data_IF_604652821554
#
_entry.id   IF_604652821554
#
_cell.length_a   1.000
_cell.length_b   1.000
_cell.length_c   1.000
_cell.angle_alpha   90.00
_cell.angle_beta   90.00
_cell.angle_gamma   90.00
#
_symmetry.space_group_name_H-M   'P 1'
#
loop_
_entity.id
_entity.type
_entity.pdbx_description
1 polymer ?
#
# COMPACT_ATOMS: atom_id res chain seq x y z
N UNK A 1 -47.85 -12.29 -18.50
CA UNK A 1 -47.27 -11.02 -19.48
C UNK A 1 -46.00 -11.08 -18.19
N UNK A 2 -45.12 -11.71 -17.81
CA UNK A 2 -43.86 -11.28 -16.88
C UNK A 2 -42.57 -11.43 -17.40
N UNK A 3 -41.92 -10.74 -18.19
CA UNK A 3 -40.59 -11.20 -18.73
C UNK A 3 -39.95 -9.88 -18.59
N UNK A 4 -40.33 -8.70 -18.21
CA UNK A 4 -39.92 -7.36 -17.80
C UNK A 4 -38.41 -6.95 -16.47
N UNK A 5 -39.43 -7.61 -15.32
CA UNK A 5 -37.79 -7.63 -14.03
C UNK A 5 -37.13 -7.94 -13.90
N UNK A 6 -36.25 -8.74 -14.71
CA UNK A 6 -34.89 -9.50 -14.36
C UNK A 6 -33.51 -9.54 -14.27
N UNK A 7 -33.74 -7.58 -15.71
CA UNK A 7 -32.20 -7.06 -15.95
C UNK A 7 -32.10 -6.54 -15.38
N UNK A 8 -32.62 -5.93 -14.03
CA UNK A 8 -32.19 -4.93 -13.31
C UNK A 8 -31.48 -5.55 -11.93
N UNK A 9 -31.55 -6.25 -11.42
CA UNK A 9 -30.79 -7.04 -10.70
C UNK A 9 -29.38 -7.71 -10.61
N UNK A 10 -29.02 -7.86 -12.26
CA UNK A 10 -27.31 -8.24 -12.22
C UNK A 10 -26.33 -7.24 -12.56
N UNK A 11 -26.54 -5.68 -12.58
CA UNK A 11 -26.01 -5.02 -12.34
C UNK A 11 -25.49 -4.68 -11.40
N UNK A 12 -25.76 -4.59 -9.63
CA UNK A 12 -25.27 -4.35 -8.40
C UNK A 12 -24.28 -5.41 -7.88
N UNK A 13 -24.11 -6.58 -8.54
CA UNK A 13 -23.20 -7.66 -8.46
C UNK A 13 -21.39 -7.58 -8.37
N UNK A 14 -21.48 -6.66 -9.45
CA UNK A 14 -20.23 -6.66 -10.09
C UNK A 14 -19.09 -5.50 -9.66
N UNK A 15 -18.98 -4.67 -8.56
CA UNK A 15 -18.98 -3.67 -8.31
C UNK A 15 -17.98 -3.77 -6.76
N UNK A 16 -17.28 -5.05 -6.37
CA UNK A 16 -16.05 -5.10 -5.22
C UNK A 16 -15.27 -5.31 -6.16
N UNK A 17 -14.47 -4.44 -6.72
CA UNK A 17 -13.20 -4.30 -7.77
C UNK A 17 -12.02 -4.39 -6.01
N UNK A 18 -11.23 -5.27 -5.98
CA UNK A 18 -10.56 -5.56 -4.97
C UNK A 18 -9.74 -3.94 -5.29
N UNK A 19 -9.40 -3.28 -4.33
CA UNK A 19 -9.05 -1.84 -4.13
C UNK A 19 -7.55 -2.01 -3.49
N UNK A 20 -6.75 -1.05 -3.91
CA UNK A 20 -5.15 -1.02 -3.54
C UNK A 20 -5.45 -0.31 -2.77
N UNK A 21 -5.20 -0.40 -0.87
CA UNK A 21 -4.44 0.20 -0.32
C UNK A 21 -3.75 0.84 0.07
N UNK A 22 -3.28 2.20 -0.17
CA UNK A 22 -2.33 3.22 -0.01
C UNK A 22 -1.98 3.15 1.12
N UNK A 23 -0.92 2.80 1.62
CA UNK A 23 0.09 3.04 2.93
C UNK A 23 1.04 4.35 3.53
N UNK A 24 1.53 5.17 4.00
CA UNK A 24 2.14 5.61 4.20
C UNK A 24 3.49 4.87 5.41
N UNK A 25 4.59 5.56 4.68
CA UNK A 25 6.07 5.17 5.97
C UNK A 25 6.69 6.10 6.38
N UNK A 26 6.87 6.27 7.62
CA UNK A 26 7.84 7.36 7.93
C UNK A 26 8.71 6.36 9.12
N UNK A 27 10.33 7.16 8.82
CA UNK A 27 11.52 6.51 9.36
C UNK A 27 12.45 7.26 9.76
N UNK A 28 13.45 7.17 10.62
CA UNK A 28 14.41 7.64 11.33
C UNK A 28 15.83 6.68 11.06
N UNK A 29 16.58 7.44 10.26
CA UNK A 29 18.15 6.75 10.69
C UNK A 29 18.58 6.87 12.05
N UNK A 30 18.21 5.82 12.77
CA UNK A 30 19.16 5.53 14.46
C UNK A 30 20.69 5.40 14.65
N UNK A 31 21.23 4.87 13.63
CA UNK A 31 22.85 4.06 13.55
C UNK A 31 23.34 4.40 12.31
N UNK A 32 24.78 5.13 12.79
CA UNK A 32 25.56 5.48 11.46
C UNK A 32 25.59 6.80 11.45
N UNK A 33 26.55 7.17 10.26
CA UNK A 33 27.22 8.51 10.30
C UNK A 33 25.45 9.52 9.80
N UNK A 34 24.52 8.89 9.12
CA UNK A 34 23.06 9.44 9.02
C UNK A 34 22.43 9.50 10.43
N UNK A 35 22.47 9.41 11.35
CA UNK A 35 21.71 9.14 12.49
C UNK A 35 21.06 10.56 12.54
N UNK A 36 20.05 10.55 12.69
CA UNK A 36 19.21 12.00 12.79
C UNK A 36 18.50 12.19 11.88
N UNK A 37 18.72 11.71 10.68
CA UNK A 37 18.02 11.94 9.19
C UNK A 37 16.53 11.53 8.85
N UNK A 38 15.83 11.94 8.99
CA UNK A 38 14.29 11.51 8.53
C UNK A 38 14.38 10.65 7.37
N UNK A 39 13.35 9.95 6.81
CA UNK A 39 12.87 9.39 5.86
C UNK A 39 11.60 9.28 5.56
N UNK A 40 10.81 9.28 4.00
CA UNK A 40 9.59 8.63 4.55
C UNK A 40 8.50 8.55 3.05
N UNK A 41 7.51 7.69 2.80
CA UNK A 41 7.36 7.71 1.14
C UNK A 41 5.93 6.78 1.78
N UNK A 42 5.95 6.42 0.34
CA UNK A 42 4.25 5.64 0.08
C UNK A 42 4.54 4.55 -0.54
N UNK A 43 3.95 3.37 -0.54
CA UNK A 43 3.19 2.37 -1.07
C UNK A 43 1.83 1.89 -1.36
N UNK A 44 1.63 1.19 -2.24
CA UNK A 44 0.69 -0.24 -2.61
C UNK A 44 0.68 -1.41 -2.75
N UNK A 45 -0.20 -2.11 -2.33
CA UNK A 45 -0.64 -3.79 -2.94
C UNK A 45 -1.72 -4.06 -3.44
N UNK A 46 -1.82 -5.19 -3.34
CA UNK A 46 -3.38 -5.85 -3.53
C UNK A 46 -3.69 -6.64 -2.89
N UNK A 47 -4.25 -5.99 -1.92
CA UNK A 47 -4.95 -7.32 -0.65
C UNK A 47 -5.18 -8.27 -1.10
N UNK A 48 -5.89 -8.76 -2.25
CA UNK A 48 -6.20 -9.53 -2.95
C UNK A 48 -5.71 -10.76 -3.15
N UNK A 49 -3.43 -10.37 -2.94
CA UNK A 49 -2.97 -11.15 -3.06
C UNK A 49 -2.44 -11.52 -2.16
N UNK A 50 -2.78 -11.46 -0.97
CA UNK A 50 -2.66 -11.85 0.82
C UNK A 50 -3.90 -12.85 1.01
N UNK A 51 -3.27 -14.10 1.33
CA UNK A 51 -4.81 -15.21 1.63
C UNK A 51 -4.50 -15.12 2.99
N UNK A 52 -3.19 -14.73 3.92
CA UNK A 52 -3.79 -14.98 5.26
C UNK A 52 -3.11 -15.57 5.83
N UNK A 53 -2.09 -16.68 5.29
CA UNK A 53 -1.64 -18.07 5.68
C UNK A 53 -0.21 -18.38 5.36
N UNK A 54 0.15 -18.78 5.68
CA UNK A 54 2.10 -19.01 5.32
C UNK A 54 2.82 -17.79 5.11
N UNK A 55 4.21 -18.04 4.56
CA UNK A 55 4.86 -16.93 4.01
C UNK A 55 4.55 -16.39 2.48
N UNK A 56 4.27 -14.77 2.28
CA UNK A 56 3.46 -14.01 1.44
C UNK A 56 4.28 -13.03 1.29
N UNK A 57 4.84 -12.79 -0.62
CA UNK A 57 5.30 -11.67 -0.41
C UNK A 57 4.72 -11.19 -2.00
N UNK A 58 3.58 -10.15 -1.75
CA UNK A 58 2.94 -9.54 -3.01
C UNK A 58 3.46 -8.44 -3.17
N UNK A 59 3.98 -8.14 -4.51
CA UNK A 59 4.45 -7.16 -4.95
C UNK A 59 3.80 -5.92 -5.29
N UNK A 60 4.84 -4.70 -4.94
CA UNK A 60 4.53 -3.55 -4.65
C UNK A 60 3.59 -3.06 -6.25
N UNK A 61 2.32 -2.40 -6.27
CA UNK A 61 2.10 -1.60 -6.87
C UNK A 61 2.30 -0.62 -7.50
N UNK A 62 2.80 0.28 -5.66
CA UNK A 62 3.33 1.76 -6.19
C UNK A 62 4.25 1.80 -5.22
N UNK A 63 5.59 2.21 -4.98
CA UNK A 63 6.59 2.90 -4.27
C UNK A 63 6.99 4.21 -4.70
N UNK A 64 7.21 4.89 -3.62
CA UNK A 64 8.02 6.13 -3.10
C UNK A 64 8.60 6.02 -1.77
N UNK A 65 9.90 6.97 -1.94
CA UNK A 65 10.88 7.34 -0.70
C UNK A 65 11.42 8.22 -1.04
N UNK A 66 11.32 9.64 -0.33
CA UNK A 66 11.78 10.29 -0.05
C UNK A 66 13.23 10.45 1.00
N UNK A 67 14.42 10.35 0.73
CA UNK A 67 15.40 10.22 1.81
C UNK A 67 16.93 10.76 1.18
N UNK A 68 17.62 11.75 1.93
CA UNK A 68 18.84 12.45 1.98
C UNK A 68 18.25 13.19 0.23
N UNK A 69 17.32 13.46 -0.17
CA UNK A 69 16.88 14.34 -0.76
C UNK A 69 16.68 13.81 -1.85
N UNK A 70 17.00 12.73 -2.34
CA UNK A 70 16.33 11.43 -3.63
C UNK A 70 15.34 11.17 -3.03
N UNK A 71 14.89 10.55 -4.60
CA UNK A 71 13.64 9.93 -4.68
C UNK A 71 14.02 8.38 -5.21
N UNK A 72 13.01 7.79 -4.94
CA UNK A 72 13.83 6.46 -4.73
C UNK A 72 11.86 5.67 -5.30
N UNK A 73 11.79 5.19 -6.05
CA UNK A 73 10.44 4.45 -6.70
C UNK A 73 10.68 3.08 -7.26
N UNK A 74 9.58 2.37 -7.71
CA UNK A 74 10.00 1.25 -8.54
C UNK A 74 10.80 1.17 -9.87
N UNK A 75 10.87 2.02 -10.16
CA UNK A 75 11.50 2.08 -12.11
C UNK A 75 13.22 1.89 -12.19
N UNK A 76 13.25 2.58 -10.16
CA UNK A 76 14.66 2.41 -9.62
C UNK A 76 15.14 1.27 -8.89
N UNK A 77 14.48 0.33 -8.95
CA UNK A 77 14.52 -0.72 -7.83
C UNK A 77 15.51 -1.61 -8.72
N UNK A 78 16.47 -2.34 -8.23
CA UNK A 78 17.04 -3.26 -9.04
C UNK A 78 16.65 -5.06 -8.65
N UNK A 79 15.47 -5.23 -8.25
CA UNK A 79 14.74 -6.58 -7.82
C UNK A 79 12.83 -5.68 -8.10
N UNK A 80 12.12 -6.83 -7.60
CA UNK A 80 10.71 -6.79 -7.78
C UNK A 80 10.35 -6.22 -5.83
N UNK A 81 10.07 -5.10 -6.13
CA UNK A 81 10.00 -5.05 -4.39
C UNK A 81 8.84 -5.13 -4.02
N UNK A 82 8.57 -6.01 -2.81
CA UNK A 82 7.46 -6.74 -1.79
C UNK A 82 6.82 -5.88 -1.01
N UNK A 83 5.52 -6.65 -0.46
CA UNK A 83 5.08 -6.37 0.62
C UNK A 83 4.90 -7.65 1.70
N UNK A 84 6.25 -7.74 2.65
CA UNK A 84 6.21 -9.42 3.37
C UNK A 84 5.43 -9.45 4.66
N UNK A 85 4.69 -10.65 4.00
CA UNK A 85 3.80 -11.16 4.88
C UNK A 85 4.10 -12.71 5.47
N UNK A 86 3.80 -13.04 6.84
CA UNK A 86 3.77 -14.17 7.67
C UNK A 86 2.38 -14.18 8.27
N UNK A 87 1.64 -15.36 8.16
CA UNK A 87 0.10 -15.62 9.07
C UNK A 87 -0.61 -14.62 8.35
N UNK A 88 -0.70 -13.49 7.83
CA UNK A 88 -1.33 -12.36 7.54
C UNK A 88 -0.78 -11.22 8.78
N UNK A 89 0.25 -11.52 9.59
CA UNK A 89 1.27 -10.25 10.09
C UNK A 89 1.97 -9.76 9.04
N UNK A 90 2.18 -8.40 8.79
CA UNK A 90 2.64 -7.26 8.01
C UNK A 90 4.13 -7.83 8.49
N UNK A 91 5.56 -8.22 7.75
CA UNK A 91 6.57 -7.91 8.10
C UNK A 91 7.65 -7.08 7.82
N UNK A 92 6.87 -6.18 6.58
CA UNK A 92 7.70 -5.17 5.95
C UNK A 92 8.03 -5.16 4.57
N UNK A 93 8.49 -4.00 3.97
CA UNK A 93 9.38 -3.71 2.75
C UNK A 93 10.39 -4.47 2.34
N UNK A 94 10.40 -4.86 0.93
CA UNK A 94 11.68 -5.17 0.67
C UNK A 94 11.85 -4.83 -1.04
N UNK A 95 12.81 -3.86 -0.66
CA UNK A 95 13.36 -2.77 -1.64
C UNK A 95 14.75 -2.79 -1.81
N UNK A 96 15.22 -2.94 -2.52
CA UNK A 96 16.59 -2.40 -2.97
C UNK A 96 16.78 -2.06 -3.95
N UNK A 97 17.83 -0.55 -3.94
CA UNK A 97 18.76 0.06 -4.80
C UNK A 97 19.95 -0.28 -4.86
N UNK A 98 20.40 0.36 -6.47
CA UNK A 98 21.67 0.00 -5.84
C UNK A 98 22.31 1.49 -6.90
N UNK A 99 23.30 1.97 -6.92
CA UNK A 99 24.14 2.82 -7.70
C UNK A 99 25.32 2.69 -7.63
N UNK A 100 26.32 3.62 -9.22
CA UNK A 100 27.61 3.39 -8.62
C UNK A 100 28.33 4.18 -7.36
N UNK A 101 27.30 4.98 -6.82
CA UNK A 101 27.50 5.71 -5.51
C UNK A 101 26.77 5.51 -4.22
N UNK A 102 25.91 4.42 -3.86
CA UNK A 102 25.37 4.06 -2.56
C UNK A 102 24.20 2.58 -3.18
N UNK A 103 23.63 2.03 -2.25
CA UNK A 103 23.11 1.06 -1.87
C UNK A 103 21.88 1.44 -1.44
N UNK A 104 20.44 1.57 -0.84
CA UNK A 104 19.27 1.25 -0.29
C UNK A 104 18.55 0.23 -0.28
N UNK A 105 18.29 -0.43 1.17
CA UNK A 105 17.62 -1.49 1.20
C UNK A 105 17.01 -1.33 2.09
N UNK A 106 15.50 -1.66 2.25
CA UNK A 106 14.50 -2.25 2.83
C UNK A 106 14.18 -3.46 3.17
N UNK A 107 14.13 -4.03 4.49
CA UNK A 107 14.31 -5.50 4.64
C UNK A 107 13.30 -5.78 5.90
N UNK A 108 12.23 -6.34 5.31
CA UNK A 108 11.35 -6.85 6.21
C UNK A 108 11.87 -7.44 7.86
N UNK A 109 10.73 -7.44 8.48
CA UNK A 109 11.29 -8.42 10.04
C UNK A 109 10.56 -9.56 10.13
N UNK A 110 11.75 -10.41 10.89
CA UNK A 110 11.39 -11.73 10.89
C UNK A 110 10.06 -12.24 11.87
N UNK A 111 9.20 -11.55 12.58
CA UNK A 111 7.99 -11.66 13.07
C UNK A 111 6.92 -10.93 12.76
N UNK A 112 7.65 -9.80 12.84
CA UNK A 112 6.37 -8.27 12.60
C UNK A 112 7.37 -7.30 11.95
N UNK A 113 7.00 -6.06 11.92
CA UNK A 113 7.87 -4.92 11.53
C UNK A 113 8.27 -4.37 12.34
N UNK A 114 8.75 -4.79 13.73
CA UNK A 114 9.28 -4.04 14.91
C UNK A 114 11.16 -4.14 14.26
N UNK A 115 11.17 -5.47 13.47
CA UNK A 115 12.31 -5.72 13.36
C UNK A 115 12.93 -5.42 12.10
N UNK A 116 11.89 -4.76 11.38
CA UNK A 116 11.82 -4.16 9.92
C UNK A 116 12.90 -2.82 9.61
N UNK A 117 13.88 -2.37 9.07
CA UNK A 117 14.65 -1.28 9.39
C UNK A 117 14.86 -1.04 7.24
N UNK A 118 15.67 -0.13 7.37
CA UNK A 118 16.31 0.52 6.32
C UNK A 118 17.44 0.68 6.35
N UNK A 119 18.64 0.01 5.00
CA UNK A 119 19.93 0.28 5.34
C UNK A 119 20.41 0.90 4.40
N UNK A 120 21.07 1.78 4.37
CA UNK A 120 21.92 2.80 3.24
C UNK A 120 23.57 2.81 3.68
N UNK A 121 24.13 2.63 2.16
CA UNK A 121 25.59 2.66 2.22
C UNK A 121 25.92 3.15 1.18
N UNK A 122 26.73 4.26 1.50
CA UNK A 122 27.50 5.23 0.55
C UNK A 122 28.90 4.50 0.13
N UNK A 123 29.05 4.63 -1.54
CA UNK A 123 30.01 4.26 -1.97
C UNK A 123 31.70 5.04 -1.13
N UNK A 124 32.12 4.22 -0.12
CA UNK A 124 33.71 4.36 0.59
C UNK A 124 33.47 4.73 1.71
N UNK A 125 32.03 5.02 2.47
CA UNK A 125 31.47 5.65 3.37
C UNK A 125 30.91 4.37 4.28
N UNK A 126 30.77 5.22 5.46
CA UNK A 126 30.07 4.28 6.55
C UNK A 126 28.64 3.64 6.43
N UNK A 127 28.23 2.65 6.60
CA UNK A 127 26.51 2.58 6.26
C UNK A 127 26.03 3.01 7.81
N UNK A 128 24.97 3.19 7.73
CA UNK A 128 23.64 4.01 8.33
C UNK A 128 22.11 2.74 8.34
N UNK A 129 21.48 2.78 9.31
CA UNK A 129 20.54 2.00 9.55
C UNK A 129 19.36 2.47 10.08
N UNK A 130 18.36 2.41 9.68
CA UNK A 130 16.59 2.85 10.52
C UNK A 130 15.46 2.28 10.32
N UNK A 131 14.98 2.46 11.58
CA UNK A 131 13.94 1.88 11.62
C UNK A 131 12.59 2.55 11.30
N UNK A 132 11.51 2.45 11.05
CA UNK A 132 10.00 2.74 10.10
C UNK A 132 8.81 2.09 10.40
N UNK A 133 7.88 3.10 10.78
CA UNK A 133 6.22 2.49 11.13
C UNK A 133 5.58 2.93 9.95
N UNK A 134 4.25 2.46 9.67
CA UNK A 134 3.40 2.36 8.80
C UNK A 134 2.54 2.25 9.16
N UNK A 135 1.22 3.39 8.60
CA UNK A 135 0.26 4.08 8.68
C UNK A 135 -0.56 3.79 7.45
N UNK A 136 -2.03 2.80 7.73
CA UNK A 136 -2.53 3.05 6.62
C UNK A 136 -3.46 4.41 6.02
N UNK A 137 -3.70 4.32 4.82
CA UNK A 137 -3.95 5.71 4.59
C UNK A 137 -5.32 5.93 4.39
N UNK A 138 -6.66 6.43 5.02
CA UNK A 138 -7.64 6.08 4.86
C UNK A 138 -8.04 6.47 3.76
N UNK A 139 -9.10 5.57 3.08
CA UNK A 139 -9.75 5.82 1.66
C UNK A 139 -10.70 6.77 1.53
N UNK A 140 -10.15 7.69 0.77
CA UNK A 140 -11.26 8.73 0.73
C UNK A 140 -12.38 8.35 0.23
N UNK A 141 -13.37 8.71 0.98
CA UNK A 141 -14.89 8.82 1.15
C UNK A 141 -15.64 7.49 -0.03
N UNK A 142 -14.99 6.18 -0.64
CA UNK A 142 -15.60 5.09 -1.33
C UNK A 142 -17.03 5.09 -0.57
N UNK A 143 -17.27 4.65 1.04
CA UNK A 143 -18.30 4.46 1.14
C UNK A 143 -19.54 5.49 1.30
N UNK A 144 -19.08 6.52 1.60
CA UNK A 144 -19.59 8.13 1.95
C UNK A 144 -20.50 8.28 0.31
N UNK A 145 -19.46 7.96 -1.08
CA UNK A 145 -19.86 8.05 -2.44
C UNK A 145 -20.90 6.68 -2.45
N UNK A 146 -20.52 5.27 -1.92
CA UNK A 146 -21.73 4.42 -2.40
C UNK A 146 -23.10 5.10 -1.08
N UNK A 147 -22.87 5.14 -0.16
CA UNK A 147 -24.08 5.78 0.62
C UNK A 147 -24.85 6.76 -0.11
N UNK A 148 -24.06 7.53 -0.12
CA UNK A 148 -24.86 9.01 -1.35
C UNK A 148 -25.43 8.36 -2.32
N UNK A 149 -25.08 7.76 -3.58
CA UNK A 149 -24.93 6.38 -4.75
C UNK A 149 -26.49 5.82 -4.36
N UNK A 150 -26.74 5.16 -3.12
CA UNK A 150 -27.40 4.47 -2.51
C UNK A 150 -29.24 4.96 -2.36
N UNK A 151 -28.90 6.24 -1.56
CA UNK A 151 -29.74 7.52 -1.31
C UNK A 151 -29.85 8.02 -2.63
N UNK A 152 -29.77 8.89 -3.29
CA UNK A 152 -29.90 9.22 -4.89
C UNK A 152 -30.75 8.14 -5.61
N UNK A 153 -30.42 6.71 -5.58
CA UNK A 153 -31.24 5.64 -6.14
C UNK A 153 -32.82 5.54 -5.75
N UNK A 154 -32.82 5.32 -3.65
CA UNK A 154 -33.57 5.19 -3.13
C UNK A 154 -34.92 6.68 -3.78
N UNK A 155 -34.37 7.55 -3.40
CA UNK A 155 -34.96 9.34 -3.93
C UNK A 155 -35.66 8.96 -5.50
N UNK A 156 -34.66 8.61 -6.08
CA UNK A 156 -35.70 8.13 -7.81
C UNK A 156 -36.89 7.49 -7.46
N UNK A 157 -36.65 6.24 -7.18
CA UNK A 157 -37.30 4.69 -7.01
C UNK A 157 -38.42 5.49 -6.42
N UNK A 158 -38.76 6.16 -5.31
CA UNK A 158 -39.73 6.33 -4.54
C UNK A 158 -40.37 7.74 -5.44
N UNK A 159 -39.80 8.98 -6.14
CA UNK A 159 -40.72 9.71 -6.80
C UNK A 159 -41.53 9.10 -8.06
N UNK A 160 -40.82 7.87 -8.85
CA UNK A 160 -41.77 6.84 -10.14
C UNK A 160 -42.77 6.23 -9.02
N UNK A 161 -42.88 5.86 -7.94
CA UNK A 161 -44.27 5.26 -7.25
C UNK A 161 -44.99 6.20 -7.28
N UNK A 162 -44.62 7.18 -6.88
CA UNK A 162 -45.76 8.38 -6.48
C UNK A 162 -46.35 9.42 -7.77
N UNK A 163 -45.24 8.76 -8.90
CA UNK A 163 -46.51 9.57 -10.21
C UNK A 163 -46.82 8.60 -11.09
N UNK A 164 -46.91 6.97 -10.40
CA UNK A 164 -47.65 6.01 -10.91
C UNK A 164 -49.19 5.48 -10.12
#
# INVERSE_FOLDING_TARGET
MFKKTAIALGLLGAMLSAQAATYNFNGLIDAGPQAGQTFSGQFSFSDAAVSGSGFETPALLSFSLSFLGQNYSLGSATGTPTADHQDGVFLGLSYQFSSPTQTLVFTSGSFDLSDAYLHFTPVGGLESSGSYTISAVPEPSTWALSLAGLLAVGAIARRRQAQA
#
